data_IF_185715157176
#
_entry.id   IF_185715157176
#
_cell.length_a   1.000
_cell.length_b   1.000
_cell.length_c   1.000
_cell.angle_alpha   90.00
_cell.angle_beta   90.00
_cell.angle_gamma   90.00
#
_symmetry.space_group_name_H-M   'P 1'
#
loop_
_entity.id
_entity.type
_entity.pdbx_description
1 polymer ?
#
# COMPACT_ATOMS: atom_id res chain seq x y z
N UNK A 1 -40.72 -8.02 1.55
CA UNK A 1 -40.01 -7.09 0.95
C UNK A 1 -38.14 -8.07 1.80
N UNK A 2 -37.65 -8.43 0.50
CA UNK A 2 -36.02 -8.97 1.17
C UNK A 2 -35.42 -8.01 1.03
N UNK A 3 -34.68 -7.72 2.61
CA UNK A 3 -33.73 -6.61 2.45
C UNK A 3 -32.09 -7.52 1.88
N UNK A 4 -31.84 -6.58 1.58
CA UNK A 4 -30.91 -6.99 0.30
C UNK A 4 -29.61 -5.94 1.16
N UNK A 5 -28.54 -7.03 1.63
CA UNK A 5 -27.45 -6.77 2.73
C UNK A 5 -26.69 -5.83 1.58
N UNK A 6 -26.53 -4.48 1.28
CA UNK A 6 -25.86 -3.88 0.20
C UNK A 6 -24.16 -4.01 1.02
N UNK A 7 -23.32 -4.78 0.66
CA UNK A 7 -22.02 -5.31 1.12
C UNK A 7 -21.54 -3.90 0.71
N UNK A 8 -20.46 -3.43 1.40
CA UNK A 8 -19.74 -2.30 0.97
C UNK A 8 -18.68 -2.69 0.60
N UNK A 9 -18.27 -2.27 -0.70
CA UNK A 9 -17.16 -2.71 -1.64
C UNK A 9 -16.05 -1.75 -0.72
N UNK A 10 -15.40 -1.91 0.49
CA UNK A 10 -14.17 -1.61 0.46
C UNK A 10 -13.24 -1.99 -0.26
N UNK A 11 -12.47 -1.71 -0.88
CA UNK A 11 -11.58 -2.41 -2.18
C UNK A 11 -11.01 -3.34 -1.41
N UNK A 12 -10.46 -4.36 -2.31
CA UNK A 12 -10.63 -5.81 -1.65
C UNK A 12 -9.22 -6.06 -1.14
N UNK A 13 -8.50 -5.47 -0.61
CA UNK A 13 -7.34 -5.45 0.85
C UNK A 13 -7.38 -6.25 1.71
N UNK A 14 -9.38 -7.35 1.90
CA UNK A 14 -9.46 -8.48 2.89
C UNK A 14 -9.53 -9.25 2.27
N UNK A 15 -9.11 -9.70 0.99
CA UNK A 15 -9.33 -11.28 0.05
C UNK A 15 -8.13 -11.96 0.49
N UNK A 16 -7.24 -11.43 1.02
CA UNK A 16 -5.75 -12.49 1.91
C UNK A 16 -6.43 -12.86 3.09
N UNK A 17 -7.41 -13.66 3.44
CA UNK A 17 -7.94 -14.50 4.19
C UNK A 17 -9.40 -13.62 5.14
N UNK A 18 -10.35 -13.27 4.81
CA UNK A 18 -11.35 -12.81 5.57
C UNK A 18 -11.32 -13.55 7.15
N UNK A 19 -10.09 -12.24 7.79
CA UNK A 19 -10.63 -12.69 8.84
C UNK A 19 -11.99 -11.57 8.88
N UNK A 20 -12.70 -12.57 9.96
CA UNK A 20 -14.01 -12.07 10.41
C UNK A 20 -13.67 -11.49 11.73
N UNK A 21 -13.61 -10.16 11.11
CA UNK A 21 -13.56 -9.40 12.69
C UNK A 21 -14.22 -9.98 13.77
N UNK A 22 -13.79 -9.82 15.12
CA UNK A 22 -14.94 -9.92 16.16
C UNK A 22 -15.45 -9.33 16.46
N UNK A 23 -17.09 -9.23 16.34
CA UNK A 23 -17.92 -7.99 16.85
C UNK A 23 -17.98 -8.41 18.19
N UNK A 24 -17.15 -7.33 18.73
CA UNK A 24 -17.48 -6.63 20.23
C UNK A 24 -18.74 -6.10 20.63
N UNK A 25 -19.54 -5.52 19.69
CA UNK A 25 -20.38 -4.81 20.14
C UNK A 25 -21.26 -4.28 18.39
N UNK A 26 -22.70 -4.68 18.74
CA UNK A 26 -23.54 -5.21 18.22
C UNK A 26 -25.22 -4.31 18.38
N UNK A 27 -25.63 -3.44 18.88
CA UNK A 27 -26.78 -2.89 19.43
C UNK A 27 -27.73 -1.47 19.18
N UNK A 28 -28.73 -1.28 19.05
CA UNK A 28 -29.25 -0.23 19.02
C UNK A 28 -28.28 0.92 17.85
N UNK A 29 -28.57 0.11 16.31
CA UNK A 29 -27.66 0.75 15.46
C UNK A 29 -26.21 0.89 15.48
N UNK A 30 -25.12 0.64 16.70
CA UNK A 30 -24.23 0.89 16.54
C UNK A 30 -23.53 -0.39 16.65
N UNK A 31 -22.23 -0.52 15.75
CA UNK A 31 -21.63 -1.90 15.56
C UNK A 31 -19.83 -1.25 15.79
N UNK A 32 -19.62 -2.39 16.92
CA UNK A 32 -17.55 -2.12 17.01
C UNK A 32 -16.95 -4.00 16.27
N UNK A 33 -16.14 -3.69 15.44
CA UNK A 33 -15.67 -4.89 15.00
C UNK A 33 -14.29 -5.06 15.74
N UNK A 34 -13.62 -5.61 16.19
CA UNK A 34 -12.14 -6.05 16.67
C UNK A 34 -11.39 -6.72 15.30
N UNK A 35 -10.47 -6.48 14.69
CA UNK A 35 -9.69 -7.22 13.91
C UNK A 35 -8.19 -7.22 13.69
N UNK A 36 -7.30 -8.50 13.53
CA UNK A 36 -5.94 -8.37 13.89
C UNK A 36 -5.38 -9.83 13.37
N UNK A 37 -4.05 -9.46 13.47
CA UNK A 37 -3.04 -10.96 13.52
C UNK A 37 -1.89 -10.73 14.05
N UNK A 38 -1.56 -11.98 14.45
CA UNK A 38 -0.04 -12.03 15.06
C UNK A 38 0.45 -13.06 13.78
N UNK A 39 1.60 -12.65 13.61
CA UNK A 39 2.25 -12.63 12.12
C UNK A 39 3.81 -13.42 12.97
N UNK A 40 3.98 -14.67 13.64
CA UNK A 40 5.39 -14.86 13.85
C UNK A 40 5.96 -14.97 12.17
N UNK A 41 7.33 -14.46 12.01
CA UNK A 41 7.60 -14.32 11.15
C UNK A 41 9.21 -14.75 11.23
N UNK A 42 9.78 -15.22 10.03
CA UNK A 42 11.32 -15.38 10.00
C UNK A 42 11.99 -15.66 8.75
N UNK A 43 12.57 -14.58 8.26
CA UNK A 43 13.54 -13.98 7.14
C UNK A 43 14.84 -14.79 6.91
N UNK A 44 15.36 -15.55 6.14
CA UNK A 44 16.44 -16.00 5.65
C UNK A 44 17.11 -15.26 4.64
N UNK A 45 17.89 -14.39 4.56
CA UNK A 45 18.67 -13.92 3.20
C UNK A 45 20.22 -13.95 3.79
N UNK A 46 20.79 -13.50 2.43
CA UNK A 46 22.05 -13.32 2.82
C UNK A 46 22.63 -11.64 2.92
N UNK A 47 21.59 -11.11 3.00
CA UNK A 47 21.50 -9.64 3.69
C UNK A 47 21.33 -9.56 5.23
N UNK A 48 22.46 -9.49 5.69
CA UNK A 48 22.39 -9.20 7.17
C UNK A 48 21.38 -8.40 8.01
N UNK A 49 21.06 -7.45 6.89
CA UNK A 49 19.81 -6.20 7.98
C UNK A 49 18.37 -6.47 7.30
N UNK A 50 18.02 -7.79 6.18
CA UNK A 50 16.90 -8.19 6.11
C UNK A 50 16.47 -9.99 6.83
N UNK A 51 18.08 -10.23 7.12
CA UNK A 51 18.19 -11.94 7.93
C UNK A 51 17.64 -11.74 9.43
N UNK A 52 16.98 -12.49 10.14
CA UNK A 52 16.13 -12.53 10.92
C UNK A 52 14.77 -12.57 11.34
N UNK A 53 14.49 -12.90 12.80
CA UNK A 53 13.33 -12.36 13.23
C UNK A 53 12.51 -11.01 12.61
N UNK A 54 11.25 -11.09 11.82
CA UNK A 54 10.24 -9.94 11.30
C UNK A 54 8.91 -9.90 12.31
N UNK A 55 8.93 -10.85 13.27
CA UNK A 55 7.26 -10.76 13.74
C UNK A 55 6.52 -9.85 13.95
N UNK A 56 5.47 -9.45 14.14
CA UNK A 56 4.43 -8.11 14.21
C UNK A 56 3.23 -8.96 14.45
N UNK A 57 2.39 -7.88 15.18
CA UNK A 57 1.11 -7.77 15.96
C UNK A 57 0.73 -6.51 15.03
N UNK A 58 -0.36 -7.17 14.09
CA UNK A 58 -1.29 -5.93 13.55
C UNK A 58 -2.75 -6.01 13.91
N UNK A 59 -3.33 -5.33 14.53
CA UNK A 59 -5.31 -5.21 15.18
C UNK A 59 -5.38 -3.73 14.75
N UNK A 60 -6.83 -3.68 14.70
CA UNK A 60 -7.54 -2.41 14.45
C UNK A 60 -9.21 -2.87 14.85
N UNK A 61 -9.75 -1.02 15.01
CA UNK A 61 -11.32 -1.13 14.97
C UNK A 61 -11.93 -1.10 14.24
N UNK A 62 -13.12 -1.58 13.66
CA UNK A 62 -14.05 -0.78 12.76
C UNK A 62 -15.32 -0.36 13.32
N UNK A 63 -15.91 0.68 13.07
CA UNK A 63 -16.85 0.70 13.96
C UNK A 63 -18.12 2.16 12.88
N UNK A 64 -19.10 1.64 13.14
CA UNK A 64 -20.63 2.57 12.38
C UNK A 64 -21.43 2.62 13.36
N UNK A 65 -22.30 3.57 12.89
CA UNK A 65 -23.08 4.15 13.65
C UNK A 65 -24.41 4.71 12.73
N UNK A 66 -25.88 4.12 13.20
CA UNK A 66 -26.85 4.24 12.15
C UNK A 66 -27.11 5.71 12.72
N UNK A 67 -26.99 7.15 11.96
CA UNK A 67 -27.46 8.56 12.60
C UNK A 67 -29.10 8.59 12.03
N UNK A 68 -29.48 8.04 10.69
CA UNK A 68 -30.70 8.15 10.45
C UNK A 68 -31.09 7.06 9.38
N UNK A 69 -32.17 7.00 9.10
CA UNK A 69 -32.45 5.77 7.47
C UNK A 69 -31.50 5.96 6.45
N UNK A 70 -30.53 6.99 6.29
CA UNK A 70 -30.20 7.89 5.39
C UNK A 70 -28.83 7.31 5.31
N UNK A 71 -28.22 8.17 6.52
CA UNK A 71 -26.56 8.44 7.48
C UNK A 71 -26.31 7.31 7.89
N UNK A 72 -24.91 6.73 7.31
CA UNK A 72 -24.31 5.81 8.17
C UNK A 72 -22.81 6.54 8.69
N UNK A 73 -22.54 6.93 10.20
CA UNK A 73 -21.11 7.02 10.84
C UNK A 73 -20.49 5.95 10.43
N UNK A 74 -18.70 6.02 10.16
CA UNK A 74 -18.21 4.99 10.37
C UNK A 74 -16.90 5.13 10.48
N UNK A 75 -15.84 4.77 10.81
CA UNK A 75 -14.53 4.82 11.59
C UNK A 75 -13.83 3.81 11.41
N UNK A 76 -12.32 4.07 11.27
CA UNK A 76 -11.33 2.51 11.33
C UNK A 76 -9.87 3.69 11.70
N UNK A 77 -9.57 2.72 12.46
CA UNK A 77 -8.33 2.88 13.54
C UNK A 77 -7.59 1.57 13.31
N UNK A 78 -5.92 1.10 12.69
CA UNK A 78 -5.36 0.22 12.62
C UNK A 78 -4.32 0.19 13.01
N UNK A 79 -3.36 -0.40 13.86
CA UNK A 79 -1.85 -0.06 14.64
C UNK A 79 -0.65 -1.24 14.23
N UNK A 80 0.01 -1.21 13.79
CA UNK A 80 0.96 -2.34 13.77
C UNK A 80 1.85 -2.23 14.79
N UNK A 81 2.64 -3.17 15.42
CA UNK A 81 3.52 -3.58 16.69
C UNK A 81 4.88 -4.65 16.25
N UNK A 82 6.04 -3.98 16.57
CA UNK A 82 6.99 -4.63 15.70
C UNK A 82 6.91 -5.72 17.40
N UNK A 83 7.46 -7.08 17.11
CA UNK A 83 7.41 -8.08 18.24
C UNK A 83 9.01 -8.37 18.28
N UNK A 84 9.68 -8.22 17.27
CA UNK A 84 10.92 -8.64 16.51
C UNK A 84 12.33 -7.70 17.65
N UNK A 85 11.86 -6.42 17.90
CA UNK A 85 13.07 -5.29 19.02
C UNK A 85 12.61 -6.15 20.09
N UNK A 86 13.91 -5.40 21.06
CA UNK A 86 14.41 -5.46 22.37
C UNK A 86 13.07 -4.22 23.28
N UNK A 87 12.32 -4.76 23.92
CA UNK A 87 11.61 -3.71 24.79
C UNK A 87 12.28 -2.70 24.77
N UNK A 88 13.56 -2.19 24.89
CA UNK A 88 14.00 -0.67 25.09
C UNK A 88 13.85 -0.34 23.85
N UNK A 89 13.58 -0.29 22.99
CA UNK A 89 13.50 0.22 21.30
C UNK A 89 12.46 0.82 21.58
N UNK A 90 12.70 2.69 20.71
CA UNK A 90 12.13 3.40 21.14
C UNK A 90 10.98 2.91 19.71
N UNK A 91 11.25 2.44 18.37
CA UNK A 91 10.19 2.53 16.94
C UNK A 91 9.68 1.32 16.80
N UNK A 92 9.08 0.80 18.25
CA UNK A 92 7.96 -0.79 17.81
C UNK A 92 6.47 -0.45 17.71
N UNK A 93 6.36 0.88 17.02
CA UNK A 93 4.69 0.87 16.57
C UNK A 93 4.28 1.88 15.86
N UNK A 94 3.68 1.88 15.00
CA UNK A 94 2.65 3.11 14.40
C UNK A 94 1.31 2.87 13.86
N UNK A 95 0.71 3.98 13.68
CA UNK A 95 -0.22 3.60 12.99
C UNK A 95 -0.72 3.47 11.81
N UNK A 96 -1.87 2.79 10.85
CA UNK A 96 -1.67 2.04 9.75
C UNK A 96 -2.38 2.93 8.93
N UNK A 97 -3.67 3.36 9.72
CA UNK A 97 -5.00 3.30 9.31
C UNK A 97 -5.79 4.14 10.56
N UNK A 98 -6.26 5.56 10.24
CA UNK A 98 -6.96 6.26 11.22
C UNK A 98 -8.08 7.53 10.63
N UNK A 99 -9.01 7.25 10.48
CA UNK A 99 -10.08 7.97 9.94
C UNK A 99 -11.09 7.62 10.11
N UNK A 100 -12.30 8.42 9.91
CA UNK A 100 -13.80 8.80 10.37
C UNK A 100 -14.47 9.46 9.00
N UNK A 101 -16.10 8.65 8.38
CA UNK A 101 -16.66 9.16 7.58
C UNK A 101 -17.83 9.34 7.73
N UNK A 102 -18.66 9.40 6.75
CA UNK A 102 -19.86 9.67 6.81
C UNK A 102 -20.46 8.66 5.32
N UNK A 103 -21.26 8.02 5.20
CA UNK A 103 -22.23 6.95 4.14
C UNK A 103 -23.26 7.20 3.84
N UNK A 104 -24.02 7.76 2.73
CA UNK A 104 -25.68 9.01 2.69
C UNK A 104 -25.91 7.73 1.54
N UNK A 105 -26.68 6.18 2.10
CA UNK A 105 -27.04 5.75 0.87
C UNK A 105 -26.36 5.27 -0.22
N UNK A 106 -27.15 5.28 -1.34
CA UNK A 106 -26.81 5.11 -2.25
C UNK A 106 -25.65 6.51 -3.05
N UNK A 107 -25.60 7.49 -2.19
CA UNK A 107 -24.71 8.35 -2.81
C UNK A 107 -23.38 8.49 -2.72
N UNK A 108 -23.01 7.40 -1.79
CA UNK A 108 -21.73 7.30 -1.75
C UNK A 108 -21.22 7.55 -0.21
N UNK A 109 -19.94 7.50 0.21
CA UNK A 109 -19.16 8.03 1.16
C UNK A 109 -18.06 8.81 1.09
N UNK A 110 -18.16 9.83 2.07
CA UNK A 110 -16.81 10.96 2.92
C UNK A 110 -16.20 10.34 4.07
N UNK A 111 -14.64 10.00 3.88
CA UNK A 111 -13.81 10.07 4.55
C UNK A 111 -12.94 11.06 4.56
N UNK A 112 -12.02 11.10 5.99
CA UNK A 112 -11.03 12.01 6.77
C UNK A 112 -10.40 11.67 7.14
N UNK A 113 -8.65 11.05 6.85
CA UNK A 113 -7.67 10.64 7.96
C UNK A 113 -6.69 10.55 7.30
N UNK A 114 -5.92 9.46 7.69
CA UNK A 114 -4.64 8.65 7.31
C UNK A 114 -5.47 7.20 6.92
N UNK A 115 -5.83 7.33 5.63
CA UNK A 115 -6.22 6.14 4.94
C UNK A 115 -5.73 5.69 3.64
N UNK A 116 -5.71 4.85 3.01
CA UNK A 116 -5.51 4.75 1.33
C UNK A 116 -5.46 5.89 0.02
N UNK A 117 -4.21 5.76 -0.53
CA UNK A 117 -4.69 6.94 -1.97
C UNK A 117 -5.06 6.48 -2.87
N UNK A 118 -5.64 6.54 -3.73
CA UNK A 118 -6.69 6.04 -4.99
C UNK A 118 -5.37 5.40 -5.74
N UNK A 119 -4.73 5.38 -6.04
CA UNK A 119 -3.39 4.80 -6.54
C UNK A 119 -3.18 3.48 -6.16
N UNK A 120 -3.82 3.06 -5.04
CA UNK A 120 -3.61 1.68 -4.66
C UNK A 120 -4.96 1.20 -4.56
N UNK A 121 -6.06 1.65 -5.37
CA UNK A 121 -7.20 1.11 -5.75
C UNK A 121 -7.03 0.12 -6.97
N UNK A 122 -5.95 0.41 -7.42
CA UNK A 122 -5.54 -0.69 -8.65
C UNK A 122 -4.41 -2.04 -8.38
N UNK A 123 -3.08 -0.92 -7.77
CA UNK A 123 -2.02 -1.56 -6.85
C UNK A 123 -2.50 -3.02 -6.26
N UNK A 124 -3.56 -2.66 -5.18
CA UNK A 124 -3.76 -3.85 -4.48
C UNK A 124 -4.55 -5.26 -5.17
N UNK A 125 -4.71 -5.44 -6.13
CA UNK A 125 -5.16 -6.09 -7.14
C UNK A 125 -3.66 -6.77 -7.41
N UNK A 126 -2.74 -6.54 -7.36
CA UNK A 126 -1.39 -7.45 -7.71
C UNK A 126 -0.97 -7.58 -6.10
N UNK A 127 -0.95 -6.62 -5.05
CA UNK A 127 -0.53 -6.85 -3.64
C UNK A 127 -1.53 -7.93 -2.97
N UNK A 128 -0.78 -9.25 -3.54
CA UNK A 128 -1.99 -10.63 -2.94
C UNK A 128 -0.87 -11.43 -2.45
N UNK A 129 0.55 -11.40 -2.81
CA UNK A 129 1.61 -12.64 -2.32
C UNK A 129 1.74 -13.24 -0.68
N UNK A 130 1.72 -13.97 0.08
CA UNK A 130 1.63 -14.29 1.07
C UNK A 130 2.63 -13.60 2.01
N UNK A 131 3.92 -12.43 1.89
CA UNK A 131 4.47 -11.85 2.48
C UNK A 131 5.51 -10.82 1.47
N UNK A 132 5.57 -10.81 0.71
CA UNK A 132 5.86 -9.77 -0.65
C UNK A 132 4.92 -9.03 -1.20
N UNK A 133 5.71 -8.22 -2.25
CA UNK A 133 4.38 -7.49 -3.19
C UNK A 133 3.89 -6.41 -2.98
N UNK A 134 3.53 -5.46 -3.67
CA UNK A 134 2.40 -4.47 -3.84
C UNK A 134 3.82 -3.37 -3.70
N UNK A 135 5.48 -3.38 -4.04
CA UNK A 135 6.25 -2.69 -3.33
C UNK A 135 7.56 -2.05 -4.85
N UNK A 136 6.73 -1.66 -5.79
CA UNK A 136 7.23 -1.56 -7.09
C UNK A 136 7.02 0.01 -7.20
N UNK A 137 6.04 0.87 -6.18
CA UNK A 137 5.88 1.92 -6.06
C UNK A 137 5.00 2.89 -4.91
N UNK A 138 4.42 2.06 -4.27
CA UNK A 138 3.57 1.97 -3.42
C UNK A 138 3.81 2.56 -2.10
N UNK A 139 5.18 3.27 -2.25
CA UNK A 139 5.53 3.37 -0.51
C UNK A 139 4.32 3.98 0.44
N UNK A 140 4.36 4.46 1.33
CA UNK A 140 3.44 4.61 2.45
C UNK A 140 4.15 6.17 2.61
N UNK A 141 3.21 6.53 2.86
CA UNK A 141 3.41 8.51 3.30
C UNK A 141 3.96 9.16 1.99
N UNK A 142 4.17 8.36 0.61
CA UNK A 142 4.33 9.30 -0.19
C UNK A 142 3.34 9.61 -1.60
N UNK A 143 2.39 10.90 -1.31
CA UNK A 143 1.44 10.87 -2.11
C UNK A 143 0.42 10.31 -1.95
N UNK A 144 -0.41 10.45 -3.10
CA UNK A 144 -1.44 9.03 -2.93
C UNK A 144 -1.06 7.77 -3.41
N UNK A 145 0.24 7.23 -3.01
CA UNK A 145 0.07 5.94 -3.51
C UNK A 145 0.09 4.81 -2.69
N UNK A 146 0.26 5.00 -1.49
CA UNK A 146 0.15 3.75 -0.52
C UNK A 146 -0.82 4.45 0.93
N UNK A 147 -0.68 4.23 1.81
CA UNK A 147 -1.33 4.97 2.91
C UNK A 147 -0.51 6.27 2.77
N UNK A 148 -1.61 6.98 3.26
CA UNK A 148 -0.95 8.43 2.94
C UNK A 148 -2.13 9.26 4.62
N UNK A 149 -1.17 10.54 4.78
CA UNK A 149 -2.18 11.68 5.66
C UNK A 149 -2.86 12.29 5.30
N UNK A 150 -3.80 13.09 6.10
CA UNK A 150 -4.71 13.88 5.33
C UNK A 150 -5.59 13.96 4.01
N UNK A 151 -5.69 13.11 4.14
CA UNK A 151 -6.67 12.52 2.59
C UNK A 151 -7.92 12.43 3.14
N UNK A 152 -8.71 13.21 1.98
CA UNK A 152 -10.22 13.63 2.23
C UNK A 152 -10.52 12.75 0.65
N UNK A 153 -11.70 11.43 0.67
CA UNK A 153 -11.65 10.35 -0.01
C UNK A 153 -13.28 10.70 -0.13
N UNK A 154 -13.58 10.36 -1.58
CA UNK A 154 -15.24 10.43 -1.79
C UNK A 154 -15.16 9.21 -2.65
N UNK A 155 -16.10 8.26 -2.29
CA UNK A 155 -16.18 6.86 -2.74
C UNK A 155 -17.78 6.58 -3.25
N UNK A 156 -17.91 6.15 -4.34
CA UNK A 156 -19.48 5.54 -5.36
C UNK A 156 -19.21 4.69 -5.30
N UNK A 157 -19.90 3.87 -5.10
CA UNK A 157 -20.12 2.31 -5.82
C UNK A 157 -21.46 2.18 -6.92
N UNK A 158 -21.41 1.46 -8.05
CA UNK A 158 -22.37 1.17 -9.08
C UNK A 158 -22.73 2.61 -9.92
N UNK A 159 -22.01 3.54 -9.83
CA UNK A 159 -22.58 5.21 -9.99
C UNK A 159 -23.65 5.57 -9.74
N UNK A 160 -23.80 5.65 -8.33
CA UNK A 160 -25.24 5.90 -7.61
C UNK A 160 -26.03 5.41 -7.63
N UNK A 161 -25.93 3.71 -7.78
CA UNK A 161 -26.89 2.80 -8.54
C UNK A 161 -27.35 2.79 -9.93
N UNK A 162 -26.80 3.58 -10.39
CA UNK A 162 -27.16 3.50 -11.96
C UNK A 162 -26.64 2.25 -12.75
N UNK A 163 -25.47 2.63 -12.54
CA UNK A 163 -24.42 1.52 -13.40
C UNK A 163 -23.99 0.19 -12.29
N UNK A 164 -24.62 -0.61 -12.39
CA UNK A 164 -23.91 -1.50 -12.07
C UNK A 164 -22.10 -2.29 -12.15
N UNK A 165 -21.55 -2.46 -11.20
CA UNK A 165 -20.45 -2.59 -11.32
C UNK A 165 -19.36 -1.66 -11.58
N UNK A 166 -20.00 -0.43 -12.18
CA UNK A 166 -18.87 0.75 -11.80
C UNK A 166 -18.86 1.72 -10.40
N UNK A 167 -17.64 1.62 -10.56
CA UNK A 167 -17.10 2.14 -8.95
C UNK A 167 -16.09 3.71 -9.47
N UNK A 168 -16.32 4.42 -8.17
CA UNK A 168 -14.99 5.70 -8.61
C UNK A 168 -15.12 6.30 -7.07
N UNK A 169 -13.66 6.65 -7.11
CA UNK A 169 -13.05 7.45 -5.70
C UNK A 169 -12.62 8.81 -6.82
N UNK A 170 -13.06 10.08 -5.46
CA UNK A 170 -12.00 10.89 -6.01
C UNK A 170 -11.67 11.76 -4.23
N UNK A 171 -10.04 12.41 -4.56
CA UNK A 171 -9.51 11.79 -3.17
C UNK A 171 -8.69 13.52 -3.28
N UNK A 172 -8.76 14.09 -2.37
CA UNK A 172 -7.75 14.60 -1.65
C UNK A 172 -6.75 14.91 -1.39
N UNK A 173 -5.29 15.52 -1.06
CA UNK A 173 -4.30 14.90 -0.43
C UNK A 173 -3.92 16.33 0.33
N UNK A 174 -4.08 17.04 1.47
CA UNK A 174 -3.62 18.01 1.70
C UNK A 174 -1.89 18.45 2.42
N UNK A 175 -1.50 19.14 2.02
CA UNK A 175 0.05 19.41 2.55
C UNK A 175 1.21 18.66 3.81
N UNK A 176 2.02 17.74 3.36
CA UNK A 176 2.48 17.34 4.51
C UNK A 176 4.09 17.46 4.22
N UNK A 177 4.18 18.91 5.00
CA UNK A 177 5.71 19.18 5.00
C UNK A 177 6.34 18.63 6.46
N UNK A 178 7.58 18.03 6.21
CA UNK A 178 7.69 17.51 7.34
C UNK A 178 8.96 17.94 8.83
N UNK A 179 8.89 19.53 7.92
CA UNK A 179 9.31 20.27 9.50
C UNK A 179 9.30 21.77 8.77
N UNK A 180 9.80 22.41 8.99
CA UNK A 180 10.32 23.70 9.13
C UNK A 180 11.17 24.18 10.02
N UNK A 181 11.81 24.96 9.54
CA UNK A 181 13.07 25.47 10.27
C UNK A 181 12.92 25.65 11.82
N UNK A 182 11.72 26.15 11.97
CA UNK A 182 11.98 26.32 13.40
C UNK A 182 11.19 24.74 14.28
N UNK A 183 11.34 23.49 13.84
CA UNK A 183 11.23 22.29 14.28
C UNK A 183 9.71 22.03 14.70
N UNK A 184 8.82 23.06 14.49
CA UNK A 184 7.77 22.56 14.73
C UNK A 184 7.12 21.93 13.74
N UNK A 185 6.19 20.75 14.43
CA UNK A 185 5.16 20.03 13.29
C UNK A 185 3.88 20.51 12.99
N UNK A 186 4.50 20.88 11.81
CA UNK A 186 3.35 21.68 10.48
C UNK A 186 3.17 20.65 9.65
N UNK A 187 1.78 20.45 9.63
CA UNK A 187 1.31 19.69 8.95
C UNK A 187 1.36 18.17 9.41
N UNK A 188 0.72 17.15 9.25
CA UNK A 188 0.08 15.74 9.61
C UNK A 188 1.17 14.86 9.54
N UNK A 189 2.85 15.10 9.32
CA UNK A 189 3.83 14.28 9.06
C UNK A 189 4.66 14.92 10.09
N UNK A 190 4.77 14.19 11.68
CA UNK A 190 5.34 14.51 12.44
C UNK A 190 6.48 13.77 12.23
N UNK A 191 7.38 13.66 11.59
CA UNK A 191 8.50 13.70 11.08
C UNK A 191 9.63 14.42 11.86
N UNK A 192 10.66 13.30 12.61
CA UNK A 192 11.75 14.16 13.23
C UNK A 192 12.73 15.04 12.54
N UNK A 193 13.39 16.22 12.99
CA UNK A 193 14.15 16.62 11.85
C UNK A 193 15.39 16.12 11.09
N UNK A 194 15.80 15.12 11.44
CA UNK A 194 15.93 13.86 10.04
C UNK A 194 14.82 13.24 9.30
N UNK A 195 13.90 13.93 9.14
CA UNK A 195 12.96 13.84 8.15
C UNK A 195 13.21 13.56 6.50
N UNK A 196 13.00 12.19 5.37
CA UNK A 196 13.46 12.41 4.41
C UNK A 196 12.22 13.44 3.59
N UNK A 197 12.89 14.26 3.20
CA UNK A 197 11.78 15.11 2.03
C UNK A 197 11.20 14.31 1.25
N UNK A 198 12.01 13.57 1.28
CA UNK A 198 11.28 12.21 -0.48
C UNK A 198 10.06 12.17 -0.03
N UNK A 199 9.56 11.71 1.28
CA UNK A 199 8.20 11.19 1.65
C UNK A 199 7.14 13.06 2.01
N UNK A 200 7.80 14.28 1.55
CA UNK A 200 7.24 14.93 2.32
C UNK A 200 5.80 15.19 0.59
N UNK A 201 4.97 15.55 0.89
CA UNK A 201 3.75 16.03 -0.28
C UNK A 201 3.56 17.50 -0.25
N UNK A 202 3.24 18.24 -1.71
CA UNK A 202 1.90 19.41 -1.72
C UNK A 202 0.54 18.60 -1.58
N UNK A 203 -0.08 19.85 -1.76
CA UNK A 203 -1.19 19.65 -2.18
C UNK A 203 -1.76 18.75 -3.27
N UNK A 204 -2.79 18.16 -3.01
CA UNK A 204 -3.02 16.65 -4.41
C UNK A 204 -4.15 16.77 -4.79
N UNK A 205 -4.90 16.12 -5.67
CA UNK A 205 -5.85 15.30 -6.04
C UNK A 205 -5.38 14.26 -6.81
N UNK A 206 -6.53 13.17 -6.60
CA UNK A 206 -6.49 11.81 -7.33
C UNK A 206 -8.04 11.32 -7.65
N UNK A 207 -7.94 10.52 -8.16
CA UNK A 207 -9.29 9.63 -9.12
C UNK A 207 -8.67 8.31 -9.22
N UNK A 208 -9.69 7.75 -9.07
CA UNK A 208 -9.91 5.86 -9.05
C UNK A 208 -11.40 5.59 -9.93
N UNK A 209 -10.99 4.46 -11.03
CA UNK A 209 -12.42 3.96 -11.12
C UNK A 209 -12.72 2.48 -11.56
N UNK A 210 -12.87 1.70 -11.48
CA UNK A 210 -13.01 0.80 -11.50
C UNK A 210 -14.45 -0.43 -12.16
N UNK A 211 -14.57 -1.10 -13.01
CA UNK A 211 -15.55 -1.56 -13.63
C UNK A 211 -15.48 -3.06 -13.73
N UNK A 212 -16.64 -3.96 -13.16
CA UNK A 212 -16.79 -4.83 -12.63
C UNK A 212 -17.67 -5.68 -14.16
N UNK A 213 -17.05 -6.16 -15.09
CA UNK A 213 -17.47 -7.07 -16.09
C UNK A 213 -18.53 -8.25 -15.76
N UNK A 214 -18.64 -8.69 -14.23
CA UNK A 214 -19.07 -9.97 -13.92
C UNK A 214 -18.29 -11.08 -14.70
N UNK A 215 -18.13 -12.43 -13.93
CA UNK A 215 -17.80 -13.58 -14.53
C UNK A 215 -16.02 -13.62 -14.28
N UNK A 216 -16.39 -12.81 -13.06
CA UNK A 216 -14.84 -12.10 -12.09
C UNK A 216 -13.80 -11.48 -12.77
N UNK A 217 -14.35 -10.72 -14.12
CA UNK A 217 -13.18 -10.10 -14.63
C UNK A 217 -13.89 -8.34 -14.30
N UNK A 218 -12.29 -7.77 -13.98
CA UNK A 218 -12.64 -6.51 -13.62
C UNK A 218 -11.46 -5.83 -13.84
N UNK A 219 -11.56 -4.58 -14.75
CA UNK A 219 -10.47 -3.03 -14.88
C UNK A 219 -10.65 -2.05 -13.84
N UNK A 220 -9.35 -1.63 -13.58
CA UNK A 220 -9.57 0.18 -13.37
C UNK A 220 -8.29 0.55 -13.63
N UNK A 221 -8.68 1.93 -13.46
CA UNK A 221 -7.50 2.87 -13.60
C UNK A 221 -7.61 3.68 -12.58
N UNK A 222 -6.55 4.46 -12.18
CA UNK A 222 -5.90 5.64 -11.30
C UNK A 222 -5.13 6.68 -11.94
N UNK A 223 -5.54 7.97 -11.70
CA UNK A 223 -4.60 9.34 -11.55
C UNK A 223 -4.57 9.85 -10.65
N UNK A 224 -3.44 10.71 -10.23
CA UNK A 224 -2.73 11.62 -9.58
C UNK A 224 -2.08 12.35 -10.03
N UNK A 225 -1.92 13.38 -9.29
CA UNK A 225 -1.33 14.81 -9.38
C UNK A 225 -1.07 15.77 -8.25
N UNK A 226 0.19 15.75 -7.34
CA UNK A 226 0.20 16.53 -6.88
C UNK A 226 1.20 18.01 -6.65
N UNK A 227 1.24 18.71 -6.23
CA UNK A 227 2.30 19.67 -5.80
C UNK A 227 3.52 18.84 -5.16
N UNK A 228 4.71 19.37 -5.52
CA UNK A 228 6.20 18.83 -4.48
C UNK A 228 6.42 20.02 -3.47
N UNK A 229 6.64 19.76 -2.51
CA UNK A 229 7.12 20.88 -1.37
C UNK A 229 8.17 21.71 -2.14
N UNK A 230 8.58 22.69 -1.33
CA UNK A 230 9.47 23.51 -1.85
C UNK A 230 11.04 22.61 -1.50
N UNK A 231 11.05 21.92 -0.37
CA UNK A 231 11.95 21.17 -0.08
C UNK A 231 12.38 20.33 -0.85
N UNK A 232 11.51 19.65 -1.39
CA UNK A 232 11.62 18.77 -2.95
C UNK A 232 12.25 19.03 -3.77
N UNK A 233 12.03 20.73 -4.40
CA UNK A 233 12.06 20.93 -5.60
C UNK A 233 13.89 21.88 -5.46
N UNK A 234 13.80 22.29 -4.30
CA UNK A 234 15.39 23.19 -3.76
C UNK A 234 16.29 22.48 -3.08
N UNK A 235 15.91 21.06 -2.74
CA UNK A 235 16.99 20.41 -2.39
C UNK A 235 18.47 20.52 -2.85
N UNK A 236 19.26 20.92 -2.36
CA UNK A 236 20.37 21.51 -3.44
C UNK A 236 21.60 20.29 -3.37
N UNK A 237 21.47 19.28 -2.67
CA UNK A 237 22.43 18.13 -2.86
C UNK A 237 22.47 17.19 -4.13
N UNK A 238 21.52 17.82 -4.99
CA UNK A 238 21.30 16.43 -6.07
C UNK A 238 20.64 16.15 -7.44
N UNK A 239 21.63 16.72 -8.27
CA UNK A 239 20.61 15.67 -9.58
C UNK A 239 20.28 14.21 -9.37
N UNK A 240 20.06 13.66 -8.01
CA UNK A 240 19.72 12.61 -7.81
C UNK A 240 18.09 13.12 -7.43
N UNK A 241 17.88 14.05 -7.28
CA UNK A 241 16.26 14.35 -7.33
C UNK A 241 15.94 14.89 -8.67
N UNK A 242 14.46 14.24 -8.59
CA UNK A 242 13.92 15.05 -9.77
C UNK A 242 13.21 16.21 -9.44
N UNK A 243 13.46 17.26 -10.82
CA UNK A 243 13.43 18.57 -11.04
C UNK A 243 11.84 19.15 -10.99
N UNK A 244 11.26 17.98 -11.52
CA UNK A 244 9.46 18.48 -11.58
C UNK A 244 8.80 19.51 -10.42
N UNK A 245 7.81 20.33 -10.40
CA UNK A 245 7.13 20.92 -9.80
C UNK A 245 6.11 20.06 -9.28
N UNK A 246 5.12 19.03 -10.04
CA UNK A 246 3.90 17.86 -9.94
C UNK A 246 5.09 16.63 -9.78
N UNK A 247 4.57 16.34 -9.00
CA UNK A 247 4.53 14.54 -8.43
C UNK A 247 3.24 14.20 -9.51
N UNK A 248 3.51 13.46 -10.20
CA UNK A 248 2.17 12.41 -11.21
C UNK A 248 2.03 10.99 -11.39
N UNK A 249 0.63 10.97 -11.02
CA UNK A 249 1.19 8.95 -11.55
C UNK A 249 0.14 8.73 -12.02
N UNK A 250 0.31 7.62 -13.01
CA UNK A 250 -1.33 7.05 -13.62
C UNK A 250 -0.83 5.35 -13.21
N UNK A 251 -2.21 4.71 -13.51
CA UNK A 251 -2.40 3.07 -12.84
C UNK A 251 -3.28 2.48 -13.75
N UNK A 252 -3.00 1.27 -14.36
CA UNK A 252 -4.06 1.08 -15.30
C UNK A 252 -3.43 -0.80 -14.59
N UNK A 253 -5.05 -1.69 -14.79
CA UNK A 253 -4.86 -3.00 -14.01
C UNK A 253 -5.96 -3.65 -14.47
N UNK A 254 -5.86 -5.05 -15.07
CA UNK A 254 -6.89 -6.03 -15.06
C UNK A 254 -7.13 -7.33 -13.98
N UNK A 255 -8.05 -7.28 -13.88
CA UNK A 255 -8.32 -8.55 -12.09
C UNK A 255 -9.14 -9.80 -13.23
N UNK A 256 -9.20 -10.71 -12.73
CA UNK A 256 -9.72 -11.90 -13.13
C UNK A 256 -9.34 -12.88 -11.15
N UNK A 257 -10.60 -12.71 -10.40
CA UNK A 257 -11.29 -13.58 -9.58
C UNK A 257 -12.78 -14.50 -9.51
N UNK A 258 -12.22 -15.70 -10.05
CA UNK A 258 -13.13 -16.71 -9.91
C UNK A 258 -12.83 -17.87 -10.18
N UNK A 259 -13.36 -19.43 -9.91
CA UNK A 259 -13.10 -20.43 -10.05
C UNK A 259 -11.54 -21.09 -9.26
N UNK A 260 -11.69 -20.45 -7.78
CA UNK A 260 -10.53 -20.83 -7.40
C UNK A 260 -9.08 -19.92 -7.93
N UNK A 261 -9.28 -19.26 -9.16
CA UNK A 261 -8.35 -18.49 -9.90
C UNK A 261 -8.64 -17.05 -9.13
N UNK A 262 -6.80 -16.57 -9.07
CA UNK A 262 -7.08 -15.04 -8.80
C UNK A 262 -6.01 -14.65 -9.64
N UNK A 263 -6.02 -14.46 -10.87
CA UNK A 263 -5.05 -13.03 -11.83
C UNK A 263 -5.03 -11.92 -11.58
N UNK A 264 -4.14 -11.23 -11.41
CA UNK A 264 -3.93 -10.11 -11.61
C UNK A 264 -2.53 -8.99 -12.35
N UNK A 265 -2.98 -7.98 -13.46
CA UNK A 265 -1.44 -7.32 -13.71
C UNK A 265 -2.20 -6.03 -13.34
N UNK A 266 -0.82 -5.31 -13.50
CA UNK A 266 -1.30 -4.08 -13.60
C UNK A 266 -0.09 -3.42 -14.58
N UNK A 267 0.16 -1.92 -14.98
CA UNK A 267 0.74 -1.09 -14.90
C UNK A 267 0.84 0.54 -15.01
N UNK A 268 1.95 0.65 -14.25
CA UNK A 268 1.77 2.55 -13.66
C UNK A 268 3.18 3.20 -14.32
N UNK A 269 3.27 4.45 -14.40
CA UNK A 269 3.98 5.59 -14.05
C UNK A 269 4.08 6.17 -13.56
N UNK A 270 5.02 6.51 -12.97
CA UNK A 270 4.88 7.87 -11.94
C UNK A 270 6.55 8.75 -12.49
N UNK A 271 5.74 10.33 -11.70
CA UNK A 271 6.85 11.42 -12.60
C UNK A 271 7.33 11.77 -11.02
N UNK A 272 8.71 12.06 -10.63
CA UNK A 272 8.84 13.54 -9.74
C UNK A 272 8.71 12.75 -8.21
N UNK A 273 8.22 11.65 -7.41
CA UNK A 273 7.73 10.79 -6.90
C UNK A 273 8.56 9.80 -5.99
N UNK A 274 8.46 8.62 -7.02
CA UNK A 274 8.93 7.24 -6.18
C UNK A 274 10.96 7.75 -5.75
N UNK A 275 10.71 7.21 -4.65
CA UNK A 275 11.93 7.22 -3.64
C UNK A 275 12.72 6.41 -3.78
N UNK A 276 13.82 6.38 -4.53
CA UNK A 276 14.96 5.41 -4.36
C UNK A 276 15.87 5.17 -3.29
N UNK A 277 16.53 4.01 -3.23
CA UNK A 277 17.80 4.00 -2.11
C UNK A 277 18.17 4.37 -0.52
N UNK A 278 19.36 4.34 -0.04
CA UNK A 278 18.80 4.49 1.35
C UNK A 278 19.62 5.40 1.73
N UNK A 279 18.82 6.66 2.57
CA UNK A 279 19.64 8.18 2.94
C UNK A 279 20.89 7.58 3.58
N UNK A 280 21.29 6.38 4.07
CA UNK A 280 22.25 6.18 4.92
C UNK A 280 23.44 5.40 4.00
N UNK A 281 23.30 5.32 2.76
CA UNK A 281 23.97 5.05 1.59
C UNK A 281 24.96 6.11 1.31
N UNK A 282 26.08 5.36 0.05
CA UNK A 282 27.33 6.57 0.42
C UNK A 282 26.28 7.47 -0.87
N UNK A 283 25.65 7.29 -1.70
CA UNK A 283 24.74 8.50 -2.18
C UNK A 283 23.83 8.66 -1.46
N UNK A 284 23.44 8.33 -0.65
CA UNK A 284 21.90 8.92 0.21
C UNK A 284 20.81 8.82 -0.40
N UNK A 285 20.17 7.97 -1.32
CA UNK A 285 19.59 7.72 -2.19
C UNK A 285 18.95 9.03 -2.97
N UNK A 286 17.76 8.70 -3.77
CA UNK A 286 17.39 10.19 -4.82
C UNK A 286 15.22 10.17 -4.75
N UNK A 287 15.17 10.70 -5.23
CA UNK A 287 14.02 10.54 -6.16
C UNK A 287 13.86 10.59 -8.05
N UNK A 288 13.34 9.43 -8.06
CA UNK A 288 13.49 8.93 -9.60
C UNK A 288 12.39 10.37 -10.52
N UNK A 289 12.98 10.76 -11.88
CA UNK A 289 12.41 11.63 -12.53
C UNK A 289 11.40 10.93 -12.94
N UNK A 290 11.36 9.29 -12.91
CA UNK A 290 10.08 9.24 -13.87
C UNK A 290 10.08 7.35 -13.58
N UNK A 291 9.68 6.89 -13.52
CA UNK A 291 9.63 4.97 -13.23
C UNK A 291 8.11 4.48 -13.96
N UNK A 292 8.59 2.42 -14.28
CA UNK A 292 7.68 2.73 -15.08
C UNK A 292 7.31 1.14 -14.31
N UNK A 293 6.51 1.08 -13.76
CA UNK A 293 6.13 -0.39 -13.16
C UNK A 293 4.85 -1.19 -13.64
N UNK A 294 5.66 -2.69 -13.21
CA UNK A 294 4.67 -3.66 -14.05
C UNK A 294 4.50 -4.78 -12.85
N UNK A 295 3.86 -5.03 -12.76
CA UNK A 295 3.17 -6.36 -11.94
C UNK A 295 2.20 -7.33 -12.25
N UNK A 296 2.73 -8.76 -11.85
CA UNK A 296 1.64 -9.46 -12.31
C UNK A 296 1.46 -10.38 -11.64
N UNK A 297 0.25 -11.16 -10.59
CA UNK A 297 0.33 -11.94 -9.72
C UNK A 297 -0.30 -13.21 -10.08
N UNK A 298 -0.26 -14.45 -9.69
CA UNK A 298 -1.56 -15.43 -10.11
C UNK A 298 -1.41 -16.65 -8.75
N UNK A 299 -3.21 -16.81 -8.63
CA UNK A 299 -2.67 -17.55 -7.34
C UNK A 299 -3.93 -18.71 -7.76
N UNK A 300 -4.24 -20.12 -6.97
CA UNK A 300 -4.97 -20.81 -7.01
C UNK A 300 -5.16 -21.30 -5.32
N UNK A 301 -6.52 -21.53 -5.21
CA UNK A 301 -7.10 -21.77 -3.90
C UNK A 301 -7.63 -23.27 -4.20
N UNK A 302 -6.86 -24.34 -3.59
CA UNK A 302 -6.98 -25.87 -3.38
C UNK A 302 -8.19 -26.33 -2.32
N UNK A 303 -9.46 -26.84 -2.42
CA UNK A 303 -10.60 -26.72 -1.10
C UNK A 303 -9.63 -27.81 -0.21
N UNK A 304 -8.72 -28.55 -0.25
CA UNK A 304 -7.66 -28.83 0.89
C UNK A 304 -7.36 -27.61 1.79
N UNK A 305 -7.19 -26.24 1.34
CA UNK A 305 -6.78 -25.29 1.71
C UNK A 305 -5.51 -25.17 1.25
N UNK A 306 -4.34 -25.46 0.58
CA UNK A 306 -3.32 -24.53 0.10
C UNK A 306 -3.63 -23.74 -1.29
N UNK A 307 -3.01 -22.47 -0.92
CA UNK A 307 -2.80 -21.68 -1.83
C UNK A 307 -1.96 -21.15 -2.46
N UNK A 308 -1.01 -21.84 -3.43
CA UNK A 308 0.24 -21.70 -4.05
C UNK A 308 -0.08 -19.68 -4.97
N UNK A 309 1.36 -19.46 -4.99
CA UNK A 309 1.07 -18.13 -5.39
C UNK A 309 2.40 -18.04 -6.43
N UNK A 310 2.18 -17.18 -7.63
CA UNK A 310 3.55 -16.40 -8.00
C UNK A 310 3.41 -14.94 -8.43
N UNK A 311 4.26 -14.68 -8.50
CA UNK A 311 4.15 -13.18 -9.35
C UNK A 311 5.55 -12.76 -9.74
N UNK A 312 5.49 -11.22 -10.60
CA UNK A 312 6.37 -10.41 -10.83
C UNK A 312 6.36 -9.11 -10.65
N UNK A 313 7.62 -8.63 -10.36
CA UNK A 313 7.34 -7.40 -9.90
C UNK A 313 8.89 -6.40 -10.56
N UNK A 314 8.51 -5.32 -11.07
CA UNK A 314 9.33 -4.76 -11.79
C UNK A 314 8.60 -3.15 -11.68
N UNK A 315 9.70 -2.07 -11.04
CA UNK A 315 10.22 -0.84 -11.44
C UNK A 315 11.12 -0.17 -12.13
N UNK A 316 11.54 0.23 -12.97
CA UNK A 316 12.34 0.66 -14.42
C UNK A 316 12.32 2.47 -13.55
N UNK A 317 13.50 3.13 -12.96
CA UNK A 317 14.01 4.31 -13.24
C UNK A 317 14.46 4.70 -14.06
N UNK A 318 14.00 6.07 -14.85
CA UNK A 318 14.62 6.39 -16.08
C UNK A 318 15.82 7.89 -15.41
N UNK A 319 16.72 7.77 -16.07
CA UNK A 319 17.87 9.14 -16.17
C UNK A 319 18.10 9.40 -14.66
N UNK A 320 18.15 8.15 -14.10
CA UNK A 320 18.83 8.22 -12.35
C UNK A 320 20.25 8.51 -12.61
N UNK A 321 20.58 9.79 -11.41
CA UNK A 321 22.14 10.23 -11.86
C UNK A 321 22.53 9.25 -10.48
N UNK A 322 24.25 8.92 -11.12
CA UNK A 322 25.12 8.20 -10.61
C UNK A 322 26.31 8.66 -10.80
N UNK A 323 27.30 9.09 -10.16
CA UNK A 323 28.36 9.65 -10.34
C UNK A 323 28.77 10.10 -11.35
N UNK A 324 28.32 11.06 -11.70
CA UNK A 324 28.21 11.91 -13.01
C UNK A 324 28.03 11.53 -14.60
N UNK A 325 26.84 10.47 -14.08
CA UNK A 325 26.32 9.60 -15.10
C UNK A 325 24.80 9.79 -15.16
N UNK A 326 23.75 9.47 -15.99
CA UNK A 326 22.51 9.44 -16.01
C UNK A 326 22.50 8.13 -16.99
N UNK A 327 21.73 6.96 -15.77
CA UNK A 327 21.53 5.85 -16.75
C UNK A 327 19.95 5.23 -16.36
N UNK A 328 19.01 4.13 -16.83
CA UNK A 328 17.87 4.02 -16.60
C UNK A 328 18.65 2.58 -16.15
N UNK A 329 17.38 2.49 -14.29
CA UNK A 329 18.30 1.25 -13.73
C UNK A 329 16.81 0.42 -13.17
N UNK A 330 16.38 -0.85 -12.87
CA UNK A 330 15.61 -1.30 -12.36
C UNK A 330 16.06 -0.89 -10.64
N UNK A 331 14.78 -0.73 -10.38
CA UNK A 331 14.81 0.40 -8.59
C UNK A 331 14.37 -0.91 -7.78
N UNK A 332 13.59 -2.01 -8.20
CA UNK A 332 12.96 -2.84 -7.92
C UNK A 332 12.73 -4.29 -8.89
N UNK A 333 12.99 -5.08 -8.81
CA UNK A 333 12.78 -6.54 -10.09
C UNK A 333 13.12 -7.64 -9.51
N UNK A 334 11.80 -8.50 -9.02
CA UNK A 334 11.93 -10.38 -8.62
C UNK A 334 10.54 -11.04 -9.21
N UNK A 335 10.90 -11.89 -9.25
CA UNK A 335 10.17 -13.24 -9.34
C UNK A 335 9.85 -13.39 -7.57
N UNK A 336 8.53 -13.81 -7.33
CA UNK A 336 8.09 -14.54 -6.23
C UNK A 336 7.45 -15.39 -6.52
N UNK A 337 7.64 -16.77 -5.97
CA UNK A 337 6.90 -17.88 -5.68
C UNK A 337 6.77 -18.58 -4.04
N UNK A 338 5.33 -18.18 -3.63
CA UNK A 338 5.07 -18.59 -2.41
C UNK A 338 4.16 -19.85 -2.31
N UNK A 339 3.18 -20.42 -1.05
CA UNK A 339 2.23 -20.66 -0.78
C UNK A 339 1.85 -20.73 0.61
N UNK A 340 0.55 -20.20 0.86
CA UNK A 340 -0.14 -20.19 2.12
C UNK A 340 -0.91 -21.84 2.18
N UNK A 341 -1.49 -22.20 3.57
CA UNK A 341 -1.90 -23.20 3.86
C UNK A 341 -2.86 -22.77 4.89
N UNK A 342 -3.94 -22.88 4.77
CA UNK A 342 -4.89 -22.00 5.51
C UNK A 342 -5.57 -23.40 6.93
N UNK A 343 -5.35 -23.60 7.62
CA UNK A 343 -5.34 -24.54 8.85
C UNK A 343 -7.10 -25.02 9.39
N UNK A 344 -7.52 -23.44 9.21
CA UNK A 344 -8.94 -22.73 9.40
C UNK A 344 -8.47 -21.29 9.00
N UNK A 345 -9.97 -20.59 9.28
CA UNK A 345 -10.19 -19.76 8.89
C UNK A 345 -9.24 -18.18 9.33
N UNK A 346 -9.09 -18.49 11.05
CA UNK A 346 -7.77 -17.96 11.73
C UNK A 346 -6.47 -18.20 11.55
N UNK A 347 -5.82 -19.72 11.64
CA UNK A 347 -4.95 -19.85 11.67
C UNK A 347 -3.90 -20.40 10.21
N UNK A 348 -3.42 -20.04 9.73
CA UNK A 348 -2.80 -20.37 8.56
C UNK A 348 -0.79 -20.04 8.50
N UNK A 349 -0.04 -20.98 7.70
CA UNK A 349 1.11 -20.86 7.50
C UNK A 349 1.67 -20.64 5.94
N UNK A 350 2.76 -20.03 5.95
CA UNK A 350 3.41 -19.49 4.49
C UNK A 350 4.57 -19.62 4.30
N UNK A 351 4.97 -19.98 3.35
CA UNK A 351 6.63 -19.79 2.46
C UNK A 351 6.28 -18.79 1.53
N UNK A 352 7.45 -17.56 1.17
CA UNK A 352 7.22 -16.95 0.03
C UNK A 352 8.90 -16.28 -0.23
N UNK A 353 8.88 -16.86 -1.64
CA UNK A 353 10.49 -16.72 -2.01
C UNK A 353 10.82 -15.72 -2.93
N UNK A 354 11.47 -14.60 -1.96
CA UNK A 354 11.34 -13.32 -3.11
C UNK A 354 12.87 -13.74 -4.05
N UNK A 355 13.10 -13.77 -5.06
CA UNK A 355 13.64 -14.15 -5.97
C UNK A 355 13.92 -12.74 -6.46
N UNK A 356 15.69 -12.53 -6.00
CA UNK A 356 15.92 -10.82 -6.49
C UNK A 356 16.52 -11.31 -7.99
N UNK A 357 15.90 -10.19 -9.16
CA UNK A 357 17.01 -10.13 -10.37
C UNK A 357 17.13 -8.67 -10.67
N UNK A 358 17.86 -8.45 -10.02
CA UNK A 358 18.89 -6.97 -9.66
C UNK A 358 20.41 -7.74 -10.24
N UNK A 359 21.16 -7.04 -10.50
CA UNK A 359 22.49 -7.39 -10.89
C UNK A 359 23.24 -7.00 -9.56
N UNK A 360 23.19 -7.95 -8.51
CA UNK A 360 24.75 -7.80 -7.17
C UNK A 360 26.22 -7.41 -7.79
N UNK A 361 25.86 -7.41 -8.89
CA UNK A 361 27.47 -6.68 -9.39
C UNK A 361 27.61 -4.73 -9.62
N UNK A 362 26.97 -4.85 -10.03
CA UNK A 362 26.79 -3.23 -10.63
C UNK A 362 26.26 -2.44 -9.40
N UNK A 363 27.30 -1.46 -9.34
CA UNK A 363 27.71 -0.48 -8.30
C UNK A 363 26.32 0.06 -8.40
N UNK A 364 26.03 0.60 -8.95
CA UNK A 364 24.37 1.54 -8.42
C UNK A 364 23.72 0.81 -7.39
N UNK A 365 23.48 -0.16 -6.74
CA UNK A 365 22.71 -1.00 -5.88
C UNK A 365 23.32 -0.76 -5.10
N UNK A 366 24.89 -0.90 -4.73
CA UNK A 366 25.68 -0.80 -3.37
C UNK A 366 25.84 0.63 -3.53
N UNK A 367 26.26 1.44 -4.11
CA UNK A 367 26.43 3.07 -3.82
C UNK A 367 24.84 3.95 -3.45
N UNK A 368 23.74 3.03 -3.76
CA UNK A 368 22.49 3.51 -3.20
C UNK A 368 21.74 2.56 -2.19
N UNK A 369 21.97 1.94 -1.93
CA UNK A 369 21.69 0.92 -0.57
C UNK A 369 20.88 0.23 -1.11
N UNK A 370 20.14 -0.44 -1.79
CA UNK A 370 19.75 -1.22 -2.95
C UNK A 370 19.80 -2.49 -2.68
N UNK A 371 19.23 -3.90 -2.14
CA UNK A 371 19.60 -4.84 -1.88
C UNK A 371 19.45 -5.81 -3.04
N UNK A 372 20.51 -6.71 -3.18
CA UNK A 372 20.11 -7.15 -4.41
C UNK A 372 20.12 -8.98 -4.21
N UNK A 373 19.87 -8.83 -2.74
CA UNK A 373 19.78 -10.79 -2.25
C UNK A 373 18.36 -11.10 -2.36
N UNK A 374 18.15 -12.63 -2.39
CA UNK A 374 17.26 -13.18 -2.31
C UNK A 374 16.80 -13.37 -0.66
N UNK A 375 15.31 -13.45 -0.52
CA UNK A 375 14.79 -13.27 0.82
C UNK A 375 13.54 -14.88 0.68
N UNK A 376 13.84 -15.78 1.46
CA UNK A 376 12.81 -17.09 2.13
C UNK A 376 12.11 -16.57 3.39
N UNK A 377 10.50 -16.14 3.55
CA UNK A 377 10.18 -15.84 4.37
C UNK A 377 9.07 -16.99 5.06
N UNK A 378 9.24 -17.52 6.06
CA UNK A 378 8.45 -18.61 6.67
C UNK A 378 7.76 -17.38 7.52
N UNK A 379 6.39 -17.89 7.73
CA UNK A 379 5.30 -16.98 8.65
C UNK A 379 4.19 -18.29 8.92
N UNK A 380 3.56 -17.93 10.61
CA UNK A 380 2.80 -18.02 10.85
C UNK A 380 1.90 -17.72 11.70
N UNK A 381 0.71 -17.64 11.20
CA UNK A 381 -0.59 -16.42 11.33
C UNK A 381 -1.03 -16.97 11.93
N UNK A 382 -1.82 -15.69 13.18
CA UNK A 382 -3.22 -16.34 14.02
C UNK A 382 -3.93 -14.68 13.32
N UNK A 383 -5.33 -15.06 13.39
CA UNK A 383 -6.03 -13.52 13.03
C UNK A 383 -7.09 -13.85 13.03
N UNK A 384 -8.06 -12.72 13.41
CA UNK A 384 -9.25 -12.62 14.20
C UNK A 384 -9.58 -11.47 14.04
#
# INVERSE_FOLDING_TARGET
MKRKVLALVIPALLAAGAAHAAEIYNKDGNKLDLYGKVDGLHYFSSDSKKDGDQTYLRFGFKGETQINDMLTGYGQWEYNVQANNTETSSDQAWTRLAFAGIKVGDYGSFDYGRNYGVLYDVEGWTDMLPEFGGDSYTYADNFMAGRANGVATYRNSDFFGLVEGLNFALQYQGKNEGQNAQHINVGTNNRSSDSDVRFDNGDGFGLSTSYDFGMGISAAAAYTSSDRTGDQQHYTHTERYAKGDKADAWTAGLKYDANDIYLATMYSETRNMTPYGSTSSTNGGGIANKTQNFEVTAQYQFDFGLRPAISYLQSKGKDLYNNGRYADKDLVKYMDVGATYYFNRNMSTYVDYKINLLDGNDKFYEDNGISTDNIVALGLVYQF
#
